data_IF_630603690780
#
_entry.id   IF_630603690780
#
_cell.length_a   1.000
_cell.length_b   1.000
_cell.length_c   1.000
_cell.angle_alpha   90.00
_cell.angle_beta   90.00
_cell.angle_gamma   90.00
#
_symmetry.space_group_name_H-M   'P 1'
#
loop_
_entity.id
_entity.type
_entity.pdbx_description
1 polymer ?
#
# COMPACT_ATOMS: atom_id res chain seq x y z
N UNK A 1 -11.56 19.56 -0.36
CA UNK A 1 -11.63 18.45 -0.79
C UNK A 1 -12.08 17.70 -0.59
N UNK A 2 -13.79 17.20 -1.80
CA UNK A 2 -14.72 16.62 -1.63
C UNK A 2 -14.83 15.30 -0.86
N UNK A 3 -15.62 14.94 -0.70
CA UNK A 3 -16.09 13.30 -0.39
C UNK A 3 -15.81 12.16 -1.29
N UNK A 4 -15.79 13.16 -3.01
CA UNK A 4 -15.81 11.94 -3.95
C UNK A 4 -14.22 11.95 -4.42
N UNK A 5 -13.66 12.86 -3.81
CA UNK A 5 -12.09 12.55 -3.82
C UNK A 5 -11.17 11.97 -2.54
N UNK A 6 -12.15 12.18 -1.86
CA UNK A 6 -11.55 11.08 -0.66
C UNK A 6 -12.05 10.23 -0.75
N UNK A 7 -13.19 9.50 -1.02
CA UNK A 7 -13.48 8.28 -1.61
C UNK A 7 -12.51 7.72 -3.06
N UNK A 8 -12.10 8.46 -3.77
CA UNK A 8 -11.17 7.92 -5.38
C UNK A 8 -9.83 7.78 -4.26
N UNK A 9 -9.48 9.05 -3.59
CA UNK A 9 -8.11 8.72 -3.16
C UNK A 9 -7.86 6.92 -2.32
N UNK A 10 -9.06 6.81 -1.15
CA UNK A 10 -8.89 5.58 -0.37
C UNK A 10 -8.58 4.49 -1.71
N UNK A 11 -9.71 4.30 -2.83
CA UNK A 11 -10.04 3.48 -3.41
C UNK A 11 -8.51 3.01 -4.48
N UNK A 12 -8.14 4.17 -4.35
CA UNK A 12 -6.94 4.30 -5.55
C UNK A 12 -5.77 3.47 -4.79
N UNK A 13 -4.88 4.03 -3.54
CA UNK A 13 -4.66 3.98 -2.45
C UNK A 13 -4.91 1.78 -2.08
N UNK A 14 -6.30 1.48 -2.19
CA UNK A 14 -6.20 0.29 -2.15
C UNK A 14 -6.17 -0.74 -3.12
N UNK A 15 -5.96 0.23 -4.05
CA UNK A 15 -5.71 -0.87 -5.77
C UNK A 15 -3.66 -1.10 -5.64
N UNK A 16 -3.24 0.18 -5.27
CA UNK A 16 -1.85 -0.01 -5.13
C UNK A 16 -1.41 -0.85 -3.99
N UNK A 17 -1.86 -1.44 -2.93
CA UNK A 17 -1.13 -2.32 -2.07
C UNK A 17 -1.65 -3.00 -2.76
N UNK A 18 -2.41 -3.72 -3.40
CA UNK A 18 -2.74 -5.10 -4.11
C UNK A 18 -1.38 -5.25 -4.80
N UNK A 19 -1.41 -4.21 -6.18
CA UNK A 19 -0.23 -3.94 -7.17
C UNK A 19 1.40 -3.98 -6.15
N UNK A 20 1.62 -3.96 -5.47
CA UNK A 20 2.79 -3.59 -4.08
C UNK A 20 3.14 -5.30 -4.01
N UNK A 21 1.73 -5.69 -2.90
CA UNK A 21 1.64 -7.52 -2.69
C UNK A 21 2.07 -8.43 -3.95
N UNK A 22 1.07 -8.24 -5.19
CA UNK A 22 1.47 -8.86 -6.14
C UNK A 22 3.07 -8.96 -6.70
N UNK A 23 3.54 -7.89 -7.03
CA UNK A 23 4.73 -7.42 -6.92
C UNK A 23 5.81 -8.24 -6.27
N UNK A 24 5.70 -7.74 -5.02
CA UNK A 24 6.22 -8.15 -3.54
C UNK A 24 6.45 -10.00 -3.56
N UNK A 25 5.93 -10.70 -4.27
CA UNK A 25 5.13 -12.02 -4.03
C UNK A 25 6.41 -12.98 -4.85
N UNK A 26 6.29 -11.97 -6.43
CA UNK A 26 6.99 -12.22 -7.75
C UNK A 26 8.43 -11.83 -7.19
N UNK A 27 8.70 -10.84 -6.78
CA UNK A 27 10.43 -10.15 -6.20
C UNK A 27 10.87 -11.30 -5.10
N UNK A 28 10.06 -12.08 -4.15
CA UNK A 28 10.50 -12.62 -3.72
C UNK A 28 10.78 -13.92 -4.17
N UNK A 29 9.87 -14.64 -5.01
CA UNK A 29 10.09 -16.31 -6.09
C UNK A 29 11.20 -15.95 -6.92
N UNK A 30 11.29 -14.98 -6.95
CA UNK A 30 12.13 -14.12 -8.02
C UNK A 30 14.04 -14.44 -7.62
N UNK A 31 14.14 -13.70 -6.70
CA UNK A 31 15.58 -13.16 -6.31
C UNK A 31 15.21 -13.52 -4.50
N UNK A 32 14.74 -13.83 -3.82
CA UNK A 32 14.17 -13.82 -2.23
C UNK A 32 14.02 -12.96 -1.55
N UNK A 33 13.40 -13.16 -0.28
CA UNK A 33 12.92 -12.46 0.68
C UNK A 33 13.95 -11.12 1.10
N UNK A 34 15.41 -11.50 1.28
CA UNK A 34 16.76 -10.85 1.78
C UNK A 34 16.71 -9.52 0.54
N UNK A 35 16.38 -10.05 -0.84
CA UNK A 35 17.02 -8.86 -1.88
C UNK A 35 16.36 -7.52 -1.72
N UNK A 36 17.38 -6.36 -2.05
CA UNK A 36 16.75 -5.36 -1.78
C UNK A 36 15.45 -4.70 -2.25
N UNK A 37 15.20 -5.11 -3.95
CA UNK A 37 14.26 -4.75 -4.37
C UNK A 37 12.73 -5.21 -3.18
N UNK A 38 12.78 -6.73 -2.94
CA UNK A 38 12.53 -6.94 -2.07
C UNK A 38 11.39 -6.61 -0.51
N UNK A 39 12.83 -6.41 -0.19
CA UNK A 39 12.69 -5.52 0.79
C UNK A 39 11.71 -4.21 0.62
N UNK A 40 12.40 -3.34 -0.22
CA UNK A 40 11.81 -1.77 -0.40
C UNK A 40 10.06 -1.91 -0.83
N UNK A 41 9.68 -2.96 -1.53
CA UNK A 41 8.34 -3.61 -1.81
C UNK A 41 7.76 -4.02 -0.62
N UNK A 42 8.35 -4.58 0.37
CA UNK A 42 7.93 -4.71 1.65
C UNK A 42 7.52 -3.73 2.57
N UNK A 43 8.61 -2.65 2.51
CA UNK A 43 8.24 -0.96 3.17
C UNK A 43 7.39 -0.18 2.42
N UNK A 44 7.35 -0.08 1.27
CA UNK A 44 6.06 0.43 0.47
C UNK A 44 4.61 -0.30 0.76
N UNK A 45 4.51 -1.85 0.78
CA UNK A 45 3.09 -2.06 1.27
C UNK A 45 2.56 -1.77 2.89
N UNK A 46 4.04 -1.55 3.91
CA UNK A 46 3.59 -0.74 5.01
C UNK A 46 3.13 0.73 4.95
N UNK A 47 4.16 1.23 4.19
CA UNK A 47 3.53 2.20 3.77
C UNK A 47 2.17 2.70 3.44
N UNK A 48 2.06 2.37 2.61
CA UNK A 48 0.77 2.41 1.89
C UNK A 48 -0.56 1.93 2.68
N UNK A 49 -0.21 0.97 3.58
CA UNK A 49 -1.34 0.18 4.71
C UNK A 49 -1.41 1.32 5.52
N UNK A 50 -0.35 1.99 5.99
CA UNK A 50 -0.55 3.20 6.72
C UNK A 50 -1.53 4.38 6.07
N UNK A 51 -1.36 4.76 5.06
CA UNK A 51 -2.34 5.22 4.14
C UNK A 51 -3.36 5.73 4.44
N UNK A 52 -3.75 3.73 4.63
CA UNK A 52 -5.28 3.30 4.48
C UNK A 52 -6.05 3.94 5.92
N UNK A 53 -5.04 3.41 7.18
CA UNK A 53 -5.53 3.86 8.50
C UNK A 53 -5.71 5.33 9.15
N UNK A 54 -4.41 5.86 8.38
CA UNK A 54 -4.76 7.49 8.54
C UNK A 54 -5.62 8.40 8.45
N UNK A 55 -6.17 7.41 7.28
CA UNK A 55 -7.69 8.08 6.83
C UNK A 55 -9.05 7.13 7.48
N UNK A 56 -9.12 6.57 8.36
CA UNK A 56 -10.36 6.19 9.56
C UNK A 56 -9.84 7.01 10.60
N UNK A 57 -8.70 7.74 11.21
CA UNK A 57 -9.40 8.54 12.51
C UNK A 57 -9.01 9.66 12.37
N UNK A 58 -9.16 10.14 10.76
CA UNK A 58 -9.75 11.40 10.69
C UNK A 58 -11.14 12.03 10.46
N UNK A 59 -11.76 10.61 10.70
CA UNK A 59 -13.31 10.24 10.74
C UNK A 59 -14.13 10.30 11.67
N UNK A 60 -13.14 10.17 13.26
CA UNK A 60 -13.89 10.14 14.84
C UNK A 60 -13.04 10.96 15.41
N UNK A 61 -13.06 12.68 14.48
CA UNK A 61 -12.78 13.72 15.75
C UNK A 61 -13.64 14.82 15.33
#
# INVERSE_FOLDING_TARGET
MTEQNRNYIKKEVGKLLSDIWRIKELSEQEFGPNHPITKRLSQMHIDAQALLQENYESKSR
#
